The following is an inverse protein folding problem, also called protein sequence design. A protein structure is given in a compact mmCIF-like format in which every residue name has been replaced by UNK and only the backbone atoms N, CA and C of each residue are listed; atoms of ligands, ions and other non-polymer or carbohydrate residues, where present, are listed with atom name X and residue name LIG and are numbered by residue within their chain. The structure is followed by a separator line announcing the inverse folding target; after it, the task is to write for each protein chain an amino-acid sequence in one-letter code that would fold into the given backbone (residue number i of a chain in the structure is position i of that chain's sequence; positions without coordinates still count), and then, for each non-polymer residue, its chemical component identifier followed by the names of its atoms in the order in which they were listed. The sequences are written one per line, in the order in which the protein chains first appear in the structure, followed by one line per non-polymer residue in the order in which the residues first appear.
data_IF_381740212752
#
_entry.id   IF_381740212752
#
_cell.length_a   1.000
_cell.length_b   1.000
_cell.length_c   1.000
_cell.angle_alpha   90.00
_cell.angle_beta   90.00
_cell.angle_gamma   90.00
#
_symmetry.space_group_name_H-M   'P 1'
#
loop_
_entity.id
_entity.type
_entity.pdbx_description
1 polymer ?
#
# COMPACT_ATOMS: atom_id res chain seq x y z
N UNK A 1 -6.73 8.72 13.55
CA UNK A 1 -5.20 9.85 12.97
C UNK A 1 -4.77 9.21 11.94
N UNK A 2 -3.69 9.79 11.18
CA UNK A 2 -3.20 9.35 9.98
C UNK A 2 -1.58 10.08 10.34
N UNK A 3 -0.60 8.89 10.00
CA UNK A 3 0.85 8.98 10.39
C UNK A 3 1.62 9.08 8.80
N UNK A 4 1.43 10.34 8.24
CA UNK A 4 2.89 10.26 7.35
C UNK A 4 4.00 9.96 6.96
N UNK A 5 4.78 9.82 8.09
CA UNK A 5 6.27 9.55 8.62
C UNK A 5 6.15 7.95 8.64
N UNK A 6 5.14 7.09 8.57
CA UNK A 6 5.03 5.87 9.10
C UNK A 6 5.81 5.53 8.49
N UNK A 7 7.29 4.66 8.56
CA UNK A 7 7.53 3.76 7.21
C UNK A 7 7.75 2.55 7.74
N UNK A 8 6.84 2.13 6.88
CA UNK A 8 6.05 0.85 7.06
C UNK A 8 7.19 -0.60 6.29
N UNK A 9 8.51 0.35 5.35
CA UNK A 9 9.17 0.02 4.28
C UNK A 9 10.37 -0.70 5.29
N UNK A 10 9.86 0.38 6.71
CA UNK A 10 11.08 -0.55 7.63
C UNK A 10 12.09 -1.45 7.53
N UNK A 11 13.30 -2.01 7.07
CA UNK A 11 14.24 -3.32 7.78
C UNK A 11 13.76 -3.51 8.75
N UNK A 12 13.29 -5.00 8.68
CA UNK A 12 13.09 -6.01 9.67
C UNK A 12 13.13 -7.71 9.34
N UNK A 13 13.78 -8.83 10.30
CA UNK A 13 13.21 -9.82 9.73
C UNK A 13 12.01 -10.62 11.17
N UNK A 14 11.38 -9.86 11.84
CA UNK A 14 10.56 -10.52 12.76
C UNK A 14 9.14 -10.85 11.91
N UNK A 15 8.93 -10.42 10.93
CA UNK A 15 7.92 -10.47 9.94
C UNK A 15 8.03 -12.55 9.21
N UNK A 16 9.48 -12.62 9.62
CA UNK A 16 9.72 -14.48 9.05
C UNK A 16 8.85 -15.13 10.45
N UNK A 17 9.25 -14.66 11.59
CA UNK A 17 8.77 -15.42 12.58
C UNK A 17 7.30 -15.67 12.78
N UNK A 18 6.29 -14.78 12.40
CA UNK A 18 5.15 -15.25 12.24
C UNK A 18 4.46 -16.16 11.39
N UNK A 19 3.83 -17.30 11.81
CA UNK A 19 3.41 -18.29 10.79
C UNK A 19 2.65 -17.88 10.14
N UNK A 20 2.75 -17.79 8.46
CA UNK A 20 1.57 -17.21 7.84
C UNK A 20 1.18 -18.61 7.00
N UNK A 21 -0.42 -18.74 7.38
CA UNK A 21 -0.97 -19.98 6.07
C UNK A 21 -0.73 -19.51 4.85
N UNK A 22 0.39 -20.24 3.92
CA UNK A 22 -0.07 -19.77 2.37
C UNK A 22 -1.32 -19.65 1.78
N UNK A 23 -1.84 -19.59 0.72
CA UNK A 23 -2.80 -19.60 -0.28
C UNK A 23 -2.52 -20.88 -0.77
N UNK A 24 -3.15 -22.07 -1.11
CA UNK A 24 -2.94 -23.08 -2.07
C UNK A 24 -2.61 -22.91 -3.06
N UNK A 25 -1.38 -23.41 -4.26
CA UNK A 25 -1.39 -23.24 -5.47
C UNK A 25 -2.36 -24.23 -6.15
N UNK A 26 -2.71 -23.71 -7.09
CA UNK A 26 -4.02 -24.24 -8.51
C UNK A 26 -4.63 -23.19 -9.49
N UNK A 27 -5.46 -23.77 -9.59
CA UNK A 27 -6.34 -22.84 -10.57
C UNK A 27 -7.80 -22.73 -9.86
N UNK A 28 -8.71 -21.81 -10.16
CA UNK A 28 -9.59 -21.60 -9.68
C UNK A 28 -10.83 -21.56 -10.47
N UNK A 29 -12.01 -21.72 -10.18
CA UNK A 29 -12.87 -21.69 -11.19
C UNK A 29 -13.02 -20.71 -12.39
N UNK A 30 -12.59 -19.13 -11.84
CA UNK A 30 -13.39 -18.01 -12.59
C UNK A 30 -11.66 -17.71 -13.47
N UNK A 31 -10.50 -18.81 -13.80
CA UNK A 31 -9.39 -18.54 -14.19
C UNK A 31 -8.27 -18.27 -13.68
N UNK A 32 -8.70 -17.56 -12.58
CA UNK A 32 -7.28 -16.88 -11.33
C UNK A 32 -6.46 -18.46 -11.45
N UNK A 33 -5.63 -17.89 -10.79
CA UNK A 33 -4.49 -18.91 -10.58
C UNK A 33 -3.30 -18.37 -9.76
N UNK A 34 -3.23 -19.40 -8.41
CA UNK A 34 -2.05 -19.28 -7.46
C UNK A 34 -0.92 -19.86 -7.79
N UNK A 35 0.39 -19.35 -8.28
CA UNK A 35 1.63 -20.39 -8.22
C UNK A 35 2.54 -19.84 -7.36
N UNK A 36 3.13 -21.40 -7.50
CA UNK A 36 4.93 -21.43 -6.12
C UNK A 36 5.56 -21.01 -6.74
N UNK A 37 6.65 -19.86 -5.77
CA UNK A 37 7.31 -19.28 -6.61
C UNK A 37 8.53 -19.61 -5.46
N UNK A 38 9.53 -20.44 -5.33
CA UNK A 38 10.61 -20.35 -4.15
C UNK A 38 11.99 -19.38 -4.89
N UNK A 39 12.02 -18.52 -3.57
CA UNK A 39 13.16 -17.38 -3.73
C UNK A 39 14.13 -17.88 -3.17
N UNK A 40 15.20 -17.70 -3.91
CA UNK A 40 16.85 -18.07 -2.58
C UNK A 40 17.22 -16.54 -2.69
N UNK A 41 16.78 -15.59 -3.86
CA UNK A 41 17.45 -14.22 -3.16
C UNK A 41 16.06 -13.39 -4.03
N UNK A 42 15.96 -12.25 -3.15
CA UNK A 42 14.69 -10.68 -3.21
C UNK A 42 15.46 -9.99 -3.05
N UNK A 43 15.34 -8.80 -3.87
CA UNK A 43 15.20 -7.58 -3.96
C UNK A 43 14.53 -7.17 -2.89
N UNK A 44 14.79 -6.44 -1.97
CA UNK A 44 13.74 -5.46 -0.82
C UNK A 44 14.36 -4.55 -0.37
N UNK A 45 13.68 -3.48 -1.22
CA UNK A 45 14.19 -1.91 -1.31
C UNK A 45 15.12 -1.51 -1.73
N UNK A 46 15.56 -2.33 -2.97
CA UNK A 46 16.96 -1.62 -3.44
C UNK A 46 17.86 -2.87 -2.67
N UNK A 47 17.82 -3.51 -2.07
CA UNK A 47 18.95 -4.12 -1.31
C UNK A 47 18.76 -5.94 -2.10
N UNK A 48 19.67 -6.63 -2.06
CA UNK A 48 19.58 -8.28 -2.27
C UNK A 48 19.95 -8.87 -1.20
N UNK A 49 18.44 -9.73 -0.93
CA UNK A 49 18.40 -10.72 0.39
C UNK A 49 18.26 -12.10 0.18
N UNK A 50 19.32 -12.83 0.37
CA UNK A 50 19.55 -14.41 0.49
C UNK A 50 18.68 -14.97 1.69
N UNK A 51 18.06 -15.75 1.37
CA UNK A 51 16.90 -16.50 2.20
C UNK A 51 17.36 -18.12 1.99
N UNK A 52 17.38 -18.94 2.99
CA UNK A 52 18.33 -19.89 3.56
C UNK A 52 16.95 -20.62 4.98
N UNK A 53 15.82 -21.14 4.90
CA UNK A 53 15.86 -21.74 3.47
C UNK A 53 15.40 -20.93 2.30
N UNK A 54 14.68 -21.13 1.55
CA UNK A 54 14.50 -20.59 0.04
C UNK A 54 12.57 -20.29 0.66
N UNK A 55 12.65 -18.90 0.33
CA UNK A 55 11.46 -18.04 0.79
C UNK A 55 10.14 -18.66 0.07
N UNK A 56 9.11 -18.95 0.13
CA UNK A 56 8.09 -19.48 -0.64
C UNK A 56 6.63 -18.53 -0.84
N UNK A 57 7.40 -17.94 -2.33
CA UNK A 57 6.19 -17.00 -2.78
C UNK A 57 5.07 -17.33 -3.37
N UNK A 58 3.95 -16.75 -3.37
CA UNK A 58 3.02 -17.30 -3.77
C UNK A 58 2.38 -16.18 -4.90
N UNK A 59 2.08 -16.15 -5.76
CA UNK A 59 1.57 -15.06 -6.95
C UNK A 59 0.45 -15.48 -7.73
N UNK A 60 -0.53 -14.52 -7.58
CA UNK A 60 -2.12 -14.46 -7.83
C UNK A 60 -2.52 -14.11 -8.82
N UNK A 61 -2.57 -14.89 -10.26
CA UNK A 61 -2.79 -13.94 -11.44
C UNK A 61 -4.42 -14.45 -11.81
N UNK A 62 -4.89 -13.82 -12.71
CA UNK A 62 -6.01 -13.27 -12.78
C UNK A 62 -6.94 -14.11 -13.70
N UNK A 63 -7.76 -14.40 -14.52
CA UNK A 63 -8.13 -14.96 -15.53
C UNK A 63 -7.59 -14.53 -16.84
N UNK A 64 -6.96 -13.45 -16.96
CA UNK A 64 -6.23 -13.17 -18.33
C UNK A 64 -5.02 -13.38 -17.94
N UNK A 65 -4.35 -13.78 -17.34
CA UNK A 65 -3.16 -14.08 -16.62
C UNK A 65 -2.28 -13.05 -16.38
N UNK A 66 -2.64 -11.89 -15.63
CA UNK A 66 -2.42 -10.47 -15.32
C UNK A 66 -1.91 -10.55 -13.40
N UNK A 67 -0.72 -10.45 -13.19
CA UNK A 67 -0.49 -10.41 -11.83
C UNK A 67 -1.18 -9.73 -11.05
N UNK A 68 -2.28 -10.33 -10.19
CA UNK A 68 -2.99 -9.48 -9.54
C UNK A 68 -2.34 -9.58 -7.76
N UNK A 69 -1.81 -10.34 -7.26
CA UNK A 69 -0.95 -10.17 -6.27
C UNK A 69 -0.12 -10.93 -5.96
N UNK A 70 0.79 -10.70 -4.91
CA UNK A 70 1.94 -11.37 -4.60
C UNK A 70 2.24 -10.92 -3.07
N UNK A 71 3.12 -12.37 -2.16
CA UNK A 71 3.34 -12.09 -1.28
C UNK A 71 4.35 -12.14 -0.46
N UNK A 72 5.34 -11.54 -1.82
CA UNK A 72 7.27 -11.33 -1.93
C UNK A 72 7.51 -10.66 -0.42
N UNK A 73 8.72 -11.06 -0.28
CA UNK A 73 9.56 -10.91 1.15
C UNK A 73 9.29 -8.88 1.57
N UNK A 74 9.25 -8.12 0.00
CA UNK A 74 9.39 -7.01 0.56
C UNK A 74 7.71 -6.84 1.10
N UNK A 75 6.44 -7.34 0.17
CA UNK A 75 5.32 -7.28 0.64
C UNK A 75 5.07 -7.48 1.86
N UNK A 76 5.38 -8.55 2.44
CA UNK A 76 5.18 -9.47 3.75
C UNK A 76 6.13 -8.51 5.14
N UNK A 77 7.25 -7.97 4.16
CA UNK A 77 7.50 -6.57 5.48
C UNK A 77 7.13 -5.59 6.10
N UNK A 78 6.22 -5.05 4.59
CA UNK A 78 5.50 -3.65 4.90
C UNK A 78 3.52 -4.01 6.06
N UNK A 79 3.34 -5.50 4.65
CA UNK A 79 2.43 -5.64 5.91
C UNK A 79 2.43 -6.30 7.34
N UNK A 80 3.73 -6.75 7.62
CA UNK A 80 3.90 -6.77 8.93
C UNK A 80 4.66 -5.78 9.29
N UNK A 81 4.69 -5.03 9.38
CA UNK A 81 5.31 -3.42 9.98
C UNK A 81 3.63 -2.51 10.51
N UNK A 82 3.52 -2.58 9.14
CA UNK A 82 1.59 -2.02 9.16
C UNK A 82 0.65 -3.12 10.47
N UNK A 83 1.23 -4.13 10.30
CA UNK A 83 0.13 -5.30 11.39
C UNK A 83 0.43 -4.39 12.64
N UNK A 84 1.61 -4.43 13.02
CA UNK A 84 2.30 -3.95 14.39
C UNK A 84 1.87 -2.44 15.11
N UNK A 85 0.88 -2.05 14.46
CA UNK A 85 0.45 -0.47 14.73
C UNK A 85 -1.30 -0.76 14.85
N UNK A 86 -1.87 -1.92 14.32
CA UNK A 86 -3.13 -3.06 14.24
C UNK A 86 -3.41 -2.95 15.97
N UNK A 87 -4.86 -2.60 15.93
CA UNK A 87 -5.47 -3.24 17.27
C UNK A 87 -6.91 -2.89 17.25
N UNK A 88 -7.49 -3.44 17.72
CA UNK A 88 -9.67 -3.64 17.95
C UNK A 88 -9.82 -4.26 16.46
N UNK A 89 -11.05 -3.55 16.29
CA UNK A 89 -11.78 -4.08 15.45
C UNK A 89 -11.07 -3.35 14.02
N UNK A 90 -10.70 -3.71 12.81
CA UNK A 90 -10.02 -3.93 11.93
C UNK A 90 -10.82 -3.43 10.80
N UNK A 91 -10.75 -2.07 9.80
CA UNK A 91 -11.53 -2.17 8.64
C UNK A 91 -10.49 -2.60 7.33
N UNK A 92 -10.39 -3.32 6.04
CA UNK A 92 -9.34 -3.58 5.30
C UNK A 92 -10.46 -3.46 4.07
N UNK A 93 -9.01 -2.75 3.44
CA UNK A 93 -9.92 -2.50 1.75
C UNK A 93 -8.68 -3.10 0.97
N UNK A 94 -9.25 -3.95 0.46
CA UNK A 94 -8.20 -4.77 -0.33
C UNK A 94 -8.00 -6.33 0.47
N UNK A 95 -8.81 -7.64 -0.15
CA UNK A 95 -8.25 -9.00 0.50
C UNK A 95 -6.87 -9.72 0.32
N UNK A 96 -6.97 -9.81 -0.83
CA UNK A 96 -5.57 -10.11 -1.43
C UNK A 96 -5.29 -11.26 -1.32
N UNK A 97 -4.36 -11.94 -0.83
CA UNK A 97 -3.53 -13.18 -0.22
C UNK A 97 -3.86 -13.71 0.79
N UNK A 98 -4.23 -12.12 1.71
CA UNK A 98 -4.78 -12.64 3.24
C UNK A 98 -3.89 -12.50 4.31
N UNK A 99 -2.47 -11.90 3.60
CA UNK A 99 -1.27 -11.78 4.67
C UNK A 99 -1.76 -10.89 5.63
N UNK A 100 -2.47 -9.29 5.58
CA UNK A 100 -2.44 -8.56 6.39
C UNK A 100 -3.38 -9.08 7.66
N UNK A 101 -4.23 -9.55 7.18
CA UNK A 101 -5.47 -10.09 8.86
C UNK A 101 -4.17 -11.40 9.36
N UNK A 102 -3.67 -11.82 9.11
CA UNK A 102 -2.85 -12.93 9.78
C UNK A 102 -2.01 -12.23 10.91
N UNK A 103 -1.15 -11.35 10.19
CA UNK A 103 -0.29 -10.57 10.98
C UNK A 103 -0.87 -9.80 11.63
N UNK A 104 -1.87 -8.64 11.25
CA UNK A 104 -2.98 -7.95 12.18
C UNK A 104 -3.44 -8.67 13.46
N UNK A 105 -3.93 -10.29 13.55
CA UNK A 105 -4.87 -10.52 14.31
C UNK A 105 -3.31 -11.20 15.43
N UNK A 106 -1.92 -11.56 14.85
CA UNK A 106 -1.08 -11.87 16.11
C UNK A 106 -0.33 -10.31 16.86
N UNK A 107 -1.00 -9.51 16.06
CA UNK A 107 -0.32 -8.01 16.81
C UNK A 107 -1.48 -7.27 17.63
N UNK A 108 -3.08 -7.99 17.84
CA UNK A 108 -3.86 -7.52 18.57
C UNK A 108 -4.93 -6.97 18.35
N UNK A 109 -5.21 -7.08 17.02
CA UNK A 109 -6.86 -7.30 16.20
C UNK A 109 -7.73 -8.18 17.08
N UNK A 110 -8.93 -7.49 16.94
CA UNK A 110 -9.76 -8.02 17.80
C UNK A 110 -11.45 -8.52 16.74
N UNK A 111 -11.32 -8.31 15.61
CA UNK A 111 -11.95 -8.63 14.31
C UNK A 111 -11.64 -8.53 13.51
N UNK A 112 -12.35 -8.58 12.36
CA UNK A 112 -11.94 -7.52 10.87
C UNK A 112 -13.26 -7.73 9.82
N UNK A 113 -13.66 -6.38 9.41
CA UNK A 113 -14.27 -6.44 8.45
C UNK A 113 -13.33 -5.90 7.19
N UNK A 114 -13.86 -6.83 5.85
CA UNK A 114 -12.75 -7.23 4.48
C UNK A 114 -14.15 -6.59 3.61
N UNK A 115 -13.52 -5.14 2.34
CA UNK A 115 -14.08 -4.69 1.82
C UNK A 115 -12.96 -5.37 0.58
N UNK A 116 -13.30 -6.27 -0.48
CA UNK A 116 -12.79 -7.06 -1.65
C UNK A 116 -13.71 -6.88 -2.89
N UNK A 117 -12.95 -6.34 -3.86
CA UNK A 117 -14.10 -6.03 -5.08
C UNK A 117 -14.17 -7.33 -5.81
N UNK A 118 -12.96 -8.02 -5.92
CA UNK A 118 -13.26 -9.85 -6.44
C UNK A 118 -13.87 -10.88 -5.54
N UNK A 119 -14.89 -11.70 -6.18
CA UNK A 119 -15.22 -12.39 -5.74
C UNK A 119 -14.21 -13.74 -5.58
N UNK A 120 -13.72 -13.57 -6.68
CA UNK A 120 -13.05 -15.10 -6.49
C UNK A 120 -11.65 -15.08 -6.07
N UNK A 121 -11.18 -13.37 -5.43
CA UNK A 121 -10.25 -13.51 -4.47
C UNK A 121 -10.88 -13.47 -2.94
N UNK A 122 -12.45 -13.57 -2.77
CA UNK A 122 -13.11 -13.76 -1.75
C UNK A 122 -13.06 -15.33 -1.65
N UNK A 123 -13.62 -15.76 -2.48
CA UNK A 123 -13.26 -17.61 -2.82
C UNK A 123 -11.75 -18.45 -2.05
N UNK A 124 -11.27 -17.76 -2.68
CA UNK A 124 -9.35 -18.12 -2.70
C UNK A 124 -9.36 -17.88 -1.12
N UNK A 125 -9.28 -16.83 -0.99
CA UNK A 125 -8.27 -16.28 0.31
C UNK A 125 -9.17 -16.74 1.87
N UNK A 126 -10.61 -16.88 1.16
CA UNK A 126 -11.37 -16.91 2.47
C UNK A 126 -11.66 -18.11 3.45
N UNK A 127 -11.21 -19.59 3.08
CA UNK A 127 -11.42 -20.87 3.79
C UNK A 127 -10.09 -20.58 4.48
N UNK A 128 -8.94 -19.99 3.54
CA UNK A 128 -7.69 -20.13 4.31
C UNK A 128 -8.01 -19.23 5.60
N UNK A 129 -8.41 -18.46 5.43
CA UNK A 129 -8.47 -17.15 6.72
C UNK A 129 -9.34 -17.72 7.66
N UNK A 130 -10.62 -18.26 7.41
CA UNK A 130 -11.49 -19.45 8.00
C UNK A 130 -10.60 -19.79 9.05
N UNK A 131 -9.87 -20.68 8.48
CA UNK A 131 -8.92 -21.54 9.20
C UNK A 131 -8.04 -21.42 10.36
N UNK A 132 -7.62 -20.05 10.20
CA UNK A 132 -6.33 -19.81 11.00
C UNK A 132 -6.53 -18.50 11.86
N UNK A 133 -8.03 -17.60 11.67
CA UNK A 133 -8.16 -16.38 12.45
C UNK A 133 -9.04 -16.94 13.70
N UNK A 134 -8.36 -16.80 14.79
CA UNK A 134 -9.19 -17.31 15.88
C UNK A 134 -9.73 -15.79 16.62
N UNK A 135 -10.29 -14.69 15.75
CA UNK A 135 -11.67 -13.70 15.56
C UNK A 135 -11.71 -13.21 14.72
N UNK A 136 -13.10 -13.10 14.42
CA UNK A 136 -13.62 -12.94 13.90
C UNK A 136 -14.01 -11.73 12.30
N UNK A 137 -14.26 -12.79 11.14
CA UNK A 137 -13.82 -12.21 9.63
C UNK A 137 -14.89 -11.89 9.50
N UNK A 138 -15.52 -10.73 8.52
CA UNK A 138 -16.52 -11.14 7.90
C UNK A 138 -15.91 -9.86 6.52
N UNK A 139 -16.39 -10.62 5.46
CA UNK A 139 -16.17 -10.47 4.42
C UNK A 139 -16.89 -9.71 3.49
N UNK A 140 -17.12 -8.65 2.72
CA UNK A 140 -18.24 -8.09 2.00
C UNK A 140 -17.57 -7.90 0.75
N UNK A 141 -18.53 -8.10 -0.61
CA UNK A 141 -18.00 -7.54 -1.95
C UNK A 141 -18.24 -6.52 -2.40
N UNK A 142 -17.29 -5.21 -2.51
CA UNK A 142 -17.50 -3.87 -2.57
C UNK A 142 -16.31 -3.32 -2.95
N UNK A 143 -16.51 -2.23 -3.65
CA UNK A 143 -15.33 -1.03 -3.69
C UNK A 143 -15.39 -0.08 -1.97
N UNK A 144 -14.18 -0.31 -1.55
CA UNK A 144 -14.04 0.05 -0.30
C UNK A 144 -14.29 1.74 -0.24
N UNK A 145 -13.43 2.41 -1.40
CA UNK A 145 -13.99 4.07 -1.75
C UNK A 145 -15.23 4.21 -2.17
N UNK A 146 -16.36 3.11 -2.22
CA UNK A 146 -17.32 3.49 -2.40
C UNK A 146 -17.96 3.76 -0.80
N UNK A 147 -17.91 2.84 0.14
CA UNK A 147 -18.27 2.54 1.31
C UNK A 147 -17.65 3.96 1.82
N UNK A 148 -16.12 3.97 1.82
CA UNK A 148 -15.61 5.12 2.80
C UNK A 148 -16.05 6.53 2.31
N UNK A 149 -17.06 6.90 1.18
CA UNK A 149 -17.14 8.03 0.56
C UNK A 149 -18.78 8.35 1.78
N UNK A 150 -19.17 7.24 1.80
CA UNK A 150 -20.61 7.09 2.31
C UNK A 150 -20.91 7.24 3.24
N UNK A 151 -22.25 7.48 4.11
CA UNK A 151 -22.51 7.59 5.49
C UNK A 151 -21.72 6.69 6.52
N UNK A 152 -21.04 7.26 7.75
CA UNK A 152 -20.19 6.39 8.78
C UNK A 152 -21.60 5.61 9.31
N UNK A 153 -21.99 4.09 9.05
CA UNK A 153 -22.54 3.20 9.34
C UNK A 153 -21.59 2.89 10.93
N UNK A 154 -20.47 2.13 10.53
CA UNK A 154 -19.82 1.60 11.69
C UNK A 154 -18.27 2.80 11.84
N UNK A 155 -17.67 2.28 13.03
CA UNK A 155 -16.14 3.32 12.84
C UNK A 155 -15.19 1.83 13.76
N UNK A 156 -14.04 2.25 13.18
CA UNK A 156 -12.75 1.13 13.58
C UNK A 156 -11.74 1.80 14.06
N UNK A 157 -10.98 0.87 14.95
CA UNK A 157 -9.85 0.98 15.82
C UNK A 157 -8.70 1.52 15.03
N UNK A 158 -8.62 0.54 13.80
CA UNK A 158 -7.48 0.57 12.49
C UNK A 158 -8.17 0.11 11.13
N UNK A 159 -8.29 1.24 10.49
CA UNK A 159 -7.91 1.24 8.92
C UNK A 159 -7.32 1.05 8.10
N UNK A 160 -6.94 -0.28 7.42
CA UNK A 160 -6.02 -0.85 6.55
C UNK A 160 -6.20 -0.35 5.16
N UNK A 161 -5.77 0.08 4.16
CA UNK A 161 -6.18 -0.09 2.93
C UNK A 161 -4.74 -0.57 2.02
N UNK A 162 -4.90 -1.16 1.05
CA UNK A 162 -3.48 -1.85 -0.03
C UNK A 162 -4.90 -2.27 -1.13
N UNK A 163 -5.23 -1.15 -2.17
CA UNK A 163 -6.15 -1.05 -3.48
C UNK A 163 -5.38 -0.88 -4.70
N UNK A 164 -4.44 -0.44 -4.95
CA UNK A 164 -3.24 0.36 -5.89
C UNK A 164 -2.13 -0.77 -6.35
N UNK A 165 -2.42 -1.16 -7.52
CA UNK A 165 -1.93 -2.13 -8.39
C UNK A 165 -0.05 -1.43 -8.24
N UNK A 166 0.23 -1.03 -7.85
CA UNK A 166 1.78 -0.24 -8.27
C UNK A 166 1.87 0.48 -6.68
N UNK A 167 3.83 0.75 -6.14
CA UNK A 167 4.18 1.36 -5.54
C UNK A 167 4.59 2.53 -6.07
N UNK A 168 3.32 3.63 -6.88
CA UNK A 168 3.95 4.65 -7.58
C UNK A 168 3.54 6.14 -7.36
N UNK A 169 3.91 7.03 -6.73
CA UNK A 169 3.48 8.36 -6.17
C UNK A 169 2.93 9.32 -7.24
N UNK A 170 2.17 8.66 -8.24
CA UNK A 170 1.07 9.34 -9.32
C UNK A 170 0.07 8.76 -8.52
N UNK A 171 -0.29 8.03 -7.81
CA UNK A 171 -0.98 7.07 -7.23
C UNK A 171 -1.59 8.33 -5.59
N UNK A 172 -0.90 8.75 -5.05
CA UNK A 172 -0.98 9.47 -3.92
C UNK A 172 -2.33 10.37 -3.96
N UNK A 173 -2.62 10.98 -4.74
CA UNK A 173 -3.14 12.17 -4.74
C UNK A 173 -4.85 11.50 -4.56
N UNK A 174 -4.92 10.51 -4.83
CA UNK A 174 -6.43 9.52 -5.04
C UNK A 174 -6.22 8.55 -3.68
N UNK A 175 -5.11 8.70 -3.46
CA UNK A 175 -5.22 7.81 -1.57
C UNK A 175 -5.32 8.90 -0.83
N UNK A 176 -4.81 9.95 -0.94
CA UNK A 176 -5.13 11.00 -0.19
C UNK A 176 -6.53 11.26 0.36
N UNK A 177 -7.35 11.69 -0.86
CA UNK A 177 -8.57 11.28 -0.81
C UNK A 177 -8.97 10.04 0.16
N UNK A 178 -8.92 9.14 -0.46
CA UNK A 178 -9.35 8.00 0.17
C UNK A 178 -9.01 7.87 1.09
N UNK A 179 -7.67 8.14 1.77
CA UNK A 179 -7.73 8.33 3.64
C UNK A 179 -8.52 9.62 4.10
N UNK A 180 -8.44 10.53 3.76
CA UNK A 180 -9.64 11.69 4.00
C UNK A 180 -10.84 11.07 4.51
N UNK A 181 -11.55 10.20 3.87
CA UNK A 181 -12.04 9.27 3.48
C UNK A 181 -12.57 8.68 4.79
N UNK A 182 -11.26 7.57 4.99
CA UNK A 182 -11.26 6.96 5.74
C UNK A 182 -11.41 7.66 7.51
N UNK A 183 -10.56 8.46 7.77
CA UNK A 183 -10.29 8.85 8.95
C UNK A 183 -11.97 9.58 9.31
N UNK A 184 -13.01 9.46 8.76
CA UNK A 184 -14.41 9.78 9.43
C UNK A 184 -14.87 8.59 9.76
N UNK A 185 -14.33 7.40 9.59
CA UNK A 185 -14.93 5.99 9.89
C UNK A 185 -13.86 5.46 11.04
N UNK A 186 -13.01 6.39 11.69
CA UNK A 186 -12.74 5.68 13.05
C UNK A 186 -13.20 6.39 14.44
N UNK A 187 -12.92 5.27 15.40
CA UNK A 187 -13.20 5.88 16.74
C UNK A 187 -12.43 6.90 17.38
N UNK A 188 -12.51 7.36 18.32
CA UNK A 188 -11.82 8.16 18.86
C UNK A 188 -10.46 7.86 19.15
N UNK A 189 -8.86 8.17 18.52
CA UNK A 189 -7.49 7.93 18.61
C UNK A 189 -7.47 6.36 17.85
N UNK A 190 -8.34 6.17 17.09
CA UNK A 190 -8.34 4.92 15.65
C UNK A 190 -7.03 5.53 14.68
N UNK A 191 -6.58 4.12 14.02
CA UNK A 191 -4.99 4.89 13.34
C UNK A 191 -6.06 4.66 11.91
N UNK A 192 -5.45 4.87 10.36
CA UNK A 192 -5.16 4.73 9.40
C UNK A 192 -3.57 3.94 9.01
N UNK A 193 -3.69 3.15 8.24
CA UNK A 193 -2.67 2.54 7.95
C UNK A 193 -2.62 2.57 6.37
N UNK A 194 -1.82 2.58 5.41
CA UNK A 194 -1.72 2.83 3.52
C UNK A 194 -0.22 2.19 3.00
N UNK A 195 -0.64 0.42 2.45
CA UNK A 195 0.58 -0.15 1.96
C UNK A 195 1.51 0.80 1.54
N UNK A 196 2.77 0.89 1.74
CA UNK A 196 3.56 1.69 1.22
C UNK A 196 3.94 2.77 0.72
N UNK A 197 2.41 3.97 1.18
CA UNK A 197 2.44 5.20 1.41
C UNK A 197 3.64 6.07 1.58
N UNK A 198 4.80 5.74 2.72
CA UNK A 198 5.92 6.21 3.05
C UNK A 198 6.93 6.18 1.63
N UNK A 199 7.08 4.88 1.40
CA UNK A 199 7.94 4.84 0.21
C UNK A 199 7.34 5.86 -0.84
N UNK A 200 6.07 5.69 -1.72
CA UNK A 200 5.82 6.34 -2.58
C UNK A 200 5.74 8.00 -2.22
N UNK A 201 5.91 8.26 -1.09
CA UNK A 201 6.22 10.19 -0.72
C UNK A 201 7.35 9.95 -0.93
N UNK A 202 8.42 9.32 -0.55
CA UNK A 202 10.19 9.14 -0.70
C UNK A 202 10.35 9.26 -2.25
N UNK A 203 10.13 8.23 -2.74
CA UNK A 203 9.76 8.23 -4.41
C UNK A 203 9.39 9.82 -5.01
N UNK A 204 8.76 10.44 -4.59
CA UNK A 204 8.53 11.58 -5.01
C UNK A 204 9.15 12.61 -4.36
N UNK A 205 9.54 12.63 -3.44
CA UNK A 205 10.59 13.45 -3.25
C UNK A 205 11.98 13.36 -3.41
N UNK A 206 12.63 11.90 -3.73
CA UNK A 206 13.65 11.85 -4.59
C UNK A 206 13.55 12.95 -5.94
N UNK A 207 12.38 12.25 -7.13
CA UNK A 207 12.20 13.46 -7.78
C UNK A 207 12.01 14.58 -7.65
N UNK A 208 11.58 14.91 -6.70
CA UNK A 208 12.14 16.29 -6.66
C UNK A 208 13.32 17.17 -6.29
N UNK A 209 14.10 16.07 -5.75
CA UNK A 209 15.48 16.93 -5.61
C UNK A 209 16.13 16.47 -6.93
N UNK A 210 15.67 15.09 -7.39
CA UNK A 210 16.32 15.77 -9.09
C UNK A 210 16.08 16.67 -9.39
N UNK A 211 14.40 16.92 -9.81
CA UNK A 211 14.68 18.32 -10.76
C UNK A 211 14.85 19.70 -9.80
N UNK A 212 14.91 19.61 -8.69
CA UNK A 212 15.18 21.16 -7.83
C UNK A 212 16.96 21.05 -8.75
N UNK A 213 17.66 20.08 -8.20
CA UNK A 213 18.92 20.05 -8.56
C UNK A 213 19.91 20.96 -9.92
N UNK A 214 18.30 20.94 -11.06
CA UNK A 214 18.67 21.22 -12.70
C UNK A 214 18.36 23.05 -12.07
N UNK A 215 19.27 23.46 -12.92
CA UNK A 215 19.12 24.68 -13.06
C UNK A 215 17.58 25.68 -13.50
N UNK A 216 17.18 26.54 -12.80
CA UNK A 216 15.99 27.26 -13.02
C UNK A 216 15.35 27.10 -14.36
N UNK A 217 15.96 28.09 -15.34
CA UNK A 217 15.59 28.05 -16.40
C UNK A 217 15.75 26.61 -17.58
N UNK A 218 16.09 25.36 -16.68
CA UNK A 218 16.73 24.20 -17.86
C UNK A 218 14.78 23.15 -16.86
N UNK A 219 14.43 23.54 -15.74
CA UNK A 219 13.52 22.70 -14.99
C UNK A 219 12.01 22.30 -15.96
N UNK A 220 11.82 23.33 -16.91
CA UNK A 220 10.18 22.92 -17.47
C UNK A 220 10.70 22.02 -18.61
N UNK A 221 11.92 22.44 -19.36
CA UNK A 221 12.55 21.71 -20.42
C UNK A 221 12.41 19.86 -19.74
N UNK A 222 13.36 20.03 -18.58
CA UNK A 222 13.79 18.83 -18.04
C UNK A 222 12.08 17.89 -17.99
N UNK A 223 11.22 18.17 -17.56
CA UNK A 223 9.82 18.00 -17.20
C UNK A 223 9.16 17.42 -18.65
N UNK A 224 9.41 18.25 -19.88
CA UNK A 224 8.75 18.06 -20.70
C UNK A 224 9.26 16.75 -21.70
N UNK A 225 10.81 16.67 -21.38
CA UNK A 225 11.81 15.48 -21.60
C UNK A 225 10.75 13.88 -21.04
N UNK A 226 10.42 13.70 -20.28
CA UNK A 226 9.72 12.94 -19.37
C UNK A 226 8.47 12.43 -19.69
N UNK A 227 7.67 13.80 -20.26
CA UNK A 227 6.46 13.80 -20.54
C UNK A 227 5.82 12.84 -21.44
N UNK A 228 6.80 11.95 -23.02
CA UNK A 228 6.72 10.82 -22.91
C UNK A 228 6.20 9.87 -22.48
N UNK A 229 6.83 9.56 -21.38
CA UNK A 229 6.89 8.37 -20.42
C UNK A 229 6.17 8.32 -19.12
N UNK A 230 5.96 9.79 -18.73
CA UNK A 230 4.45 9.54 -17.57
C UNK A 230 4.02 10.99 -17.58
N UNK A 231 2.85 11.26 -18.24
CA UNK A 231 2.03 12.95 -18.25
C UNK A 231 1.75 13.34 -16.74
N UNK A 232 1.42 11.99 -15.99
CA UNK A 232 1.07 12.10 -14.70
C UNK A 232 2.24 12.44 -13.60
N UNK A 233 3.20 11.91 -14.02
CA UNK A 233 4.62 12.61 -13.24
C UNK A 233 4.62 13.68 -13.41
N UNK A 234 4.65 14.54 -14.68
CA UNK A 234 4.56 15.61 -14.64
C UNK A 234 3.73 16.60 -14.32
N UNK A 235 2.56 16.02 -14.38
CA UNK A 235 1.55 16.86 -13.46
C UNK A 235 1.69 16.82 -11.98
N UNK A 236 2.08 15.97 -11.50
CA UNK A 236 2.53 15.77 -9.93
C UNK A 236 3.62 16.62 -9.74
N UNK A 237 4.94 17.00 -10.56
CA UNK A 237 6.12 17.67 -10.57
C UNK A 237 6.38 19.40 -10.63
N UNK A 238 4.82 19.58 -11.74
CA UNK A 238 4.58 20.72 -12.33
C UNK A 238 4.40 22.14 -11.20
N UNK A 239 3.52 21.77 -10.01
CA UNK A 239 3.47 22.60 -8.74
C UNK A 239 5.22 23.12 -8.14
N UNK A 240 5.90 22.13 -7.88
CA UNK A 240 7.27 22.11 -7.81
C UNK A 240 7.85 23.22 -8.20
N UNK A 241 7.93 22.84 -10.02
CA UNK A 241 8.75 24.06 -10.42
C UNK A 241 7.79 25.56 -10.88
N UNK A 242 6.57 25.36 -10.80
CA UNK A 242 5.83 26.75 -10.12
C UNK A 242 6.30 27.35 -8.77
N UNK A 243 6.74 26.12 -8.07
CA UNK A 243 6.85 27.27 -6.70
C UNK A 243 8.47 27.47 -6.53
N UNK A 244 9.19 26.97 -7.23
CA UNK A 244 10.66 27.33 -6.62
C UNK A 244 11.04 27.91 -7.71
N UNK A 245 11.73 29.36 -8.02
CA UNK A 245 12.41 30.15 -8.98
C UNK A 245 13.99 29.94 -8.29
N UNK A 246 14.23 29.29 -7.55
CA UNK A 246 15.12 29.46 -7.28
C UNK A 246 15.49 28.63 -5.81
N UNK A 247 16.42 27.08 -5.68
CA UNK A 247 16.37 27.18 -4.08
C UNK A 247 18.30 27.17 -3.28
N UNK A 248 17.71 28.29 -2.51
CA UNK A 248 18.57 28.06 -1.82
C UNK A 248 19.01 27.16 -0.58
N UNK A 249 17.89 26.76 -0.42
CA UNK A 249 17.88 25.82 0.93
C UNK A 249 17.34 24.48 0.38
N UNK A 250 17.85 23.48 -0.12
CA UNK A 250 17.87 22.19 -0.48
C UNK A 250 17.02 21.40 0.12
N UNK A 251 17.17 21.70 1.81
CA UNK A 251 16.42 20.71 2.95
C UNK A 251 15.36 21.22 3.42
N UNK A 252 15.30 22.48 3.41
CA UNK A 252 13.89 23.52 3.51
C UNK A 252 12.88 23.06 1.80
N UNK A 253 13.41 23.04 0.60
CA UNK A 253 12.69 22.47 -0.54
C UNK A 253 11.81 21.45 -0.42
N UNK A 254 12.83 20.34 0.10
CA UNK A 254 12.57 18.66 -0.36
C UNK A 254 11.39 18.97 0.94
N UNK A 255 11.41 19.81 2.27
CA UNK A 255 10.03 19.59 3.56
C UNK A 255 9.09 20.11 2.55
N UNK A 256 9.08 21.07 1.96
CA UNK A 256 8.02 21.48 1.42
C UNK A 256 7.58 20.87 0.22
N UNK A 257 8.22 19.67 -0.55
CA UNK A 257 7.63 18.76 -1.54
C UNK A 257 6.74 17.53 -0.71
N UNK A 258 7.57 17.52 0.56
CA UNK A 258 7.03 16.11 1.58
C UNK A 258 5.31 16.83 1.87
N UNK A 259 5.18 18.18 2.43
CA UNK A 259 4.05 18.46 2.71
C UNK A 259 3.13 18.61 1.63
N UNK A 260 3.67 19.40 0.52
CA UNK A 260 2.96 19.07 -0.86
C UNK A 260 2.15 18.14 -0.73
N UNK A 261 2.80 16.87 -1.46
CA UNK A 261 2.05 15.81 -1.73
C UNK A 261 1.57 15.13 -0.63
N UNK A 262 1.53 15.03 0.53
CA UNK A 262 1.18 14.29 2.10
C UNK A 262 -0.31 15.37 1.62
N UNK A 263 -0.52 16.29 1.86
CA UNK A 263 -1.65 17.29 1.52
C UNK A 263 -2.22 17.61 0.01
N UNK A 264 -1.75 17.02 -1.04
CA UNK A 264 -2.49 16.91 -2.34
C UNK A 264 -3.57 15.94 -2.15
N UNK A 265 -4.56 16.04 -2.27
CA UNK A 265 -5.64 15.34 -2.31
C UNK A 265 -6.65 15.26 -3.66
N UNK A 266 -6.86 14.55 -4.60
CA UNK A 266 -8.10 14.25 -5.66
C UNK A 266 -9.47 15.25 -4.99
N UNK A 267 -9.91 15.59 -5.64
CA UNK A 267 -11.28 16.70 -5.39
C UNK A 267 -12.33 14.96 -5.06
N UNK A 268 -13.22 15.24 -4.58
CA UNK A 268 -14.79 14.66 -4.30
C UNK A 268 -15.30 14.34 -5.86
#
# INVERSE_FOLDING_TARGET
MFDPEFNDARWNDEWLAVPIAPIPSGEHPDGFRVERQPLEVAEIFGRHYRMEPPFDCRLLYDGDGLLWMSDTPQERMMMYNNAQRTRGHVLIGGLGLGLYPQYAAAAGATGFTVIEESPAVQAITGPVLESVLDVPLMVYTGDVSVELAGPVTQRYDTIFLDIWETLDPVHLPWINRLRNHALRHLVPGGEVLLWGYFWMVSLFVDACHQLLAVKPGQRAAWLAEGAASSPHAVALLTPVVQHFDDVDDMEEALEWCRRHIVNLALPD
#
